data_IF_165831390943
#
_entry.id   IF_165831390943
#
_cell.length_a   1.000
_cell.length_b   1.000
_cell.length_c   1.000
_cell.angle_alpha   90.00
_cell.angle_beta   90.00
_cell.angle_gamma   90.00
#
_symmetry.space_group_name_H-M   'P 1'
#
loop_
_entity.id
_entity.type
_entity.pdbx_description
1 polymer ?
#
# COMPACT_ATOMS: atom_id res chain seq x y z
N UNK A 1 -60.45 -35.82 33.54
CA UNK A 1 -59.60 -36.32 32.00
C UNK A 1 -58.90 -34.64 31.77
N UNK A 2 -57.37 -34.94 32.36
CA UNK A 2 -56.36 -33.73 32.17
C UNK A 2 -54.94 -33.83 31.15
N UNK A 3 -55.74 -32.93 30.29
CA UNK A 3 -54.74 -33.28 29.30
C UNK A 3 -53.45 -32.35 29.42
N UNK A 4 -52.14 -33.44 30.11
CA UNK A 4 -50.72 -32.38 29.96
C UNK A 4 -50.34 -31.78 28.34
N UNK A 5 -50.77 -30.81 27.90
CA UNK A 5 -49.55 -30.60 26.51
C UNK A 5 -47.92 -30.26 27.65
N UNK A 6 -47.12 -31.30 26.65
CA UNK A 6 -45.81 -30.73 26.94
C UNK A 6 -45.02 -29.92 25.96
N UNK A 7 -44.94 -28.98 26.54
CA UNK A 7 -44.09 -27.96 25.40
C UNK A 7 -42.76 -27.86 25.43
N UNK A 8 -42.17 -28.69 24.01
CA UNK A 8 -40.31 -28.80 23.96
C UNK A 8 -40.15 -27.33 23.26
N UNK A 9 -39.04 -27.34 24.26
CA UNK A 9 -38.19 -25.95 24.12
C UNK A 9 -36.85 -26.29 23.10
N UNK A 10 -36.69 -26.67 21.93
CA UNK A 10 -35.39 -26.63 20.69
C UNK A 10 -34.71 -25.21 21.06
N UNK A 11 -33.79 -25.75 22.12
CA UNK A 11 -32.24 -24.91 21.45
C UNK A 11 -31.84 -24.76 20.81
N UNK A 12 -32.07 -23.94 19.83
CA UNK A 12 -30.95 -23.63 18.66
C UNK A 12 -30.13 -23.02 19.00
N UNK A 13 -28.56 -24.49 18.99
CA UNK A 13 -27.59 -24.18 19.05
C UNK A 13 -26.83 -23.25 17.74
N UNK A 14 -26.65 -21.46 17.68
CA UNK A 14 -26.10 -20.91 16.39
C UNK A 14 -24.83 -21.04 17.17
N UNK A 15 -23.76 -22.30 16.13
CA UNK A 15 -22.92 -22.10 16.15
C UNK A 15 -22.01 -20.78 15.78
N UNK A 16 -21.35 -20.66 15.67
CA UNK A 16 -20.34 -19.38 15.12
C UNK A 16 -19.49 -19.81 14.54
N UNK A 17 -19.32 -19.75 13.51
CA UNK A 17 -18.46 -20.80 12.33
C UNK A 17 -17.16 -19.72 13.08
N UNK A 18 -16.08 -19.93 13.13
CA UNK A 18 -14.43 -19.26 12.97
C UNK A 18 -14.26 -19.49 11.97
N UNK A 19 -14.10 -17.95 11.18
CA UNK A 19 -13.46 -17.94 10.10
C UNK A 19 -12.18 -18.78 9.92
N UNK A 20 -11.99 -19.53 9.58
CA UNK A 20 -10.35 -20.25 9.47
C UNK A 20 -9.59 -18.89 9.02
N UNK A 21 -8.28 -18.73 8.94
CA UNK A 21 -7.73 -17.67 8.32
C UNK A 21 -7.49 -18.80 7.46
N UNK A 22 -7.09 -18.58 5.97
CA UNK A 22 -6.31 -19.18 4.74
C UNK A 22 -5.34 -19.91 5.37
N UNK A 23 -4.49 -21.29 4.92
CA UNK A 23 -3.43 -21.66 5.17
C UNK A 23 -2.46 -20.85 4.38
N UNK A 24 -1.59 -20.51 4.72
CA UNK A 24 -0.38 -19.86 3.71
C UNK A 24 -0.09 -20.84 3.03
N UNK A 25 -0.28 -20.18 1.42
CA UNK A 25 0.48 -21.26 0.51
C UNK A 25 1.76 -21.88 0.35
N UNK A 26 1.99 -23.01 0.11
CA UNK A 26 2.71 -23.69 0.38
C UNK A 26 4.76 -23.34 -0.16
N UNK A 27 4.47 -22.02 -1.75
CA UNK A 27 5.78 -21.81 -2.07
C UNK A 27 5.78 -20.41 -1.41
N UNK A 28 5.52 -19.81 -0.66
CA UNK A 28 5.55 -19.01 0.66
C UNK A 28 7.14 -19.30 1.73
N UNK A 29 8.10 -18.78 1.21
CA UNK A 29 9.25 -18.54 2.13
C UNK A 29 8.66 -17.86 3.20
N UNK A 30 8.78 -18.45 4.76
CA UNK A 30 8.68 -17.99 5.86
C UNK A 30 9.50 -16.68 6.54
N UNK A 31 10.61 -16.51 5.89
CA UNK A 31 11.55 -15.53 6.23
C UNK A 31 11.31 -14.34 5.71
N UNK A 32 10.70 -14.55 4.75
CA UNK A 32 10.55 -13.38 3.69
C UNK A 32 9.14 -13.01 3.26
N UNK A 33 8.44 -13.67 3.87
CA UNK A 33 6.59 -13.91 3.87
C UNK A 33 6.35 -13.64 1.99
N UNK A 34 6.86 -14.30 1.41
CA UNK A 34 6.68 -13.87 0.26
C UNK A 34 7.48 -15.47 -0.89
N UNK A 35 7.36 -15.41 -2.00
CA UNK A 35 7.40 -16.16 -3.16
C UNK A 35 9.25 -16.31 -3.10
N UNK A 36 9.33 -14.94 -3.11
CA UNK A 36 11.07 -14.59 -2.82
C UNK A 36 11.67 -14.55 -1.94
N UNK A 37 12.93 -15.77 -1.57
CA UNK A 37 13.53 -15.56 -0.35
C UNK A 37 13.92 -14.37 -0.05
N UNK A 38 14.40 -14.11 1.03
CA UNK A 38 15.66 -12.92 1.83
C UNK A 38 17.10 -12.77 0.84
N UNK A 39 17.10 -11.59 -0.26
CA UNK A 39 18.42 -11.64 -0.92
C UNK A 39 19.65 -11.04 -0.15
N UNK A 40 20.28 -11.67 0.25
CA UNK A 40 22.10 -11.70 0.62
C UNK A 40 22.93 -11.10 0.33
N UNK A 41 23.59 -9.89 0.67
CA UNK A 41 24.66 -9.16 -0.06
C UNK A 41 25.44 -10.40 -0.89
N UNK A 42 25.82 -11.01 -0.37
CA UNK A 42 26.52 -12.50 -1.01
C UNK A 42 26.49 -12.95 -2.22
N UNK A 43 25.16 -12.78 -2.52
CA UNK A 43 24.36 -13.30 -3.88
C UNK A 43 24.82 -12.29 -4.74
N UNK A 44 25.22 -11.20 -4.43
CA UNK A 44 25.37 -9.84 -5.74
C UNK A 44 26.44 -10.38 -6.03
N UNK A 45 26.22 -10.42 -7.60
CA UNK A 45 27.24 -11.19 -8.86
C UNK A 45 28.45 -9.88 -9.24
N UNK A 46 28.57 -9.19 -9.00
CA UNK A 46 29.37 -7.56 -9.38
C UNK A 46 29.42 -6.43 -8.42
N UNK A 47 30.61 -5.88 -8.23
CA UNK A 47 30.24 -4.77 -7.62
C UNK A 47 29.39 -3.69 -7.63
N UNK A 48 28.85 -3.73 -9.20
CA UNK A 48 28.14 -2.74 -9.27
C UNK A 48 26.49 -3.75 -8.45
N UNK A 49 25.83 -4.73 -8.47
CA UNK A 49 24.99 -5.04 -7.56
C UNK A 49 25.23 -4.98 -6.40
N UNK A 50 26.27 -5.17 -5.90
CA UNK A 50 26.77 -4.81 -3.90
C UNK A 50 26.69 -3.21 -4.16
N UNK A 51 26.89 -2.92 -4.83
CA UNK A 51 26.94 -0.89 -4.45
C UNK A 51 25.31 -0.68 -4.44
N UNK A 52 23.92 -1.44 -5.79
CA UNK A 52 23.13 -1.36 -5.18
C UNK A 52 22.20 -2.07 -4.44
N UNK A 53 22.69 -3.16 -4.06
CA UNK A 53 22.26 -3.84 -2.36
C UNK A 53 22.73 -2.87 -1.63
N UNK A 54 23.92 -2.40 -0.95
CA UNK A 54 24.00 -1.46 0.01
C UNK A 54 23.49 -0.26 0.20
N UNK A 55 22.95 0.13 -1.44
CA UNK A 55 22.09 1.69 -1.44
C UNK A 55 20.71 0.94 -0.84
N UNK A 56 20.39 0.75 -1.37
CA UNK A 56 19.12 -0.18 -1.01
C UNK A 56 18.51 -0.19 0.84
N UNK A 57 19.47 -1.06 0.70
CA UNK A 57 19.30 -1.81 2.58
C UNK A 57 19.91 -0.98 3.32
N UNK A 58 20.96 -0.10 2.93
CA UNK A 58 21.99 0.90 3.98
C UNK A 58 23.24 -0.08 4.40
N UNK A 59 24.24 0.29 5.00
CA UNK A 59 25.08 0.40 5.47
C UNK A 59 25.30 -0.19 7.01
N UNK A 60 24.39 0.46 7.76
CA UNK A 60 23.96 -0.14 8.94
C UNK A 60 23.79 -1.16 9.06
N UNK A 61 24.01 -2.19 10.31
CA UNK A 61 23.61 -3.46 10.69
C UNK A 61 21.91 -3.21 11.02
N UNK A 62 21.32 -4.32 10.52
CA UNK A 62 19.42 -4.40 10.72
C UNK A 62 19.23 -5.77 11.48
N UNK A 63 18.50 -5.70 12.21
CA UNK A 63 18.18 -6.45 13.13
C UNK A 63 17.32 -7.23 12.66
N UNK A 64 16.29 -6.84 11.47
CA UNK A 64 15.24 -7.14 10.71
C UNK A 64 15.70 -6.89 9.55
N UNK A 65 15.37 -8.26 8.56
CA UNK A 65 15.45 -7.98 7.27
C UNK A 65 14.63 -7.12 6.24
N UNK A 66 15.63 -6.58 4.97
CA UNK A 66 14.09 -6.00 4.33
C UNK A 66 13.29 -6.61 3.59
N UNK A 67 12.01 -6.44 3.85
CA UNK A 67 10.78 -7.10 3.41
C UNK A 67 10.21 -6.01 2.47
N UNK A 68 8.84 -6.57 1.59
CA UNK A 68 8.18 -6.16 0.84
C UNK A 68 8.83 -5.01 -0.64
N UNK A 69 8.89 -3.88 -1.03
CA UNK A 69 8.79 -3.85 -2.12
C UNK A 69 10.67 -3.60 -2.41
N UNK A 70 10.87 -3.31 -1.42
CA UNK A 70 12.51 -2.83 -1.37
C UNK A 70 13.31 -4.12 -1.28
N UNK A 71 12.84 -5.10 -0.27
CA UNK A 71 13.41 -6.31 -0.25
C UNK A 71 13.17 -7.25 -2.05
N UNK A 72 11.60 -7.05 -2.28
CA UNK A 72 11.72 -7.75 -3.34
C UNK A 72 13.13 -6.78 -4.89
N UNK A 73 13.02 -5.78 -4.66
CA UNK A 73 13.91 -4.50 -5.70
C UNK A 73 14.69 -5.92 -5.62
N UNK A 74 15.53 -6.00 -5.01
CA UNK A 74 17.12 -6.47 -4.52
C UNK A 74 17.47 -7.99 -5.60
N UNK A 75 16.38 -8.69 -6.39
CA UNK A 75 16.26 -9.54 -7.28
C UNK A 75 17.01 -9.27 -8.96
N UNK A 76 16.10 -7.82 -8.82
CA UNK A 76 16.74 -6.74 -10.02
C UNK A 76 17.91 -5.29 -9.30
N UNK A 77 18.97 -6.51 -9.03
CA UNK A 77 20.21 -4.64 -8.51
C UNK A 77 20.24 -3.67 -9.77
N UNK A 78 20.10 -4.05 -10.74
CA UNK A 78 19.99 -2.80 -11.98
C UNK A 78 19.19 -1.82 -11.83
N UNK A 79 17.87 -2.05 -11.39
CA UNK A 79 16.64 -1.29 -11.04
C UNK A 79 16.44 -0.96 -10.06
N UNK A 80 17.11 -1.59 -8.75
CA UNK A 80 16.29 -1.60 -7.52
C UNK A 80 17.24 -0.21 -6.76
N UNK A 81 18.44 -0.18 -7.11
CA UNK A 81 19.00 1.65 -6.84
C UNK A 81 17.97 2.41 -7.45
N UNK A 82 17.59 2.74 -8.78
CA UNK A 82 16.49 3.36 -9.78
C UNK A 82 15.62 3.66 -8.86
N UNK A 83 14.82 2.40 -8.23
CA UNK A 83 13.64 2.13 -7.68
C UNK A 83 13.52 3.34 -5.98
N UNK A 84 14.99 2.98 -5.70
CA UNK A 84 14.90 3.45 -4.23
C UNK A 84 15.21 4.93 -4.60
N UNK A 85 16.05 5.03 -5.08
CA UNK A 85 16.30 6.42 -5.40
C UNK A 85 15.28 7.48 -5.46
N UNK A 86 14.18 7.14 -6.63
CA UNK A 86 13.12 7.83 -6.68
C UNK A 86 11.94 7.69 -5.65
N UNK A 87 11.73 6.44 -4.97
CA UNK A 87 11.25 6.48 -3.64
C UNK A 87 11.78 7.99 -2.42
N UNK A 88 12.72 7.44 -2.09
CA UNK A 88 13.15 8.42 -0.94
C UNK A 88 12.96 9.99 -1.45
N UNK A 89 13.51 10.98 -2.97
CA UNK A 89 13.00 11.55 -3.71
C UNK A 89 11.75 11.96 -3.22
N UNK A 90 11.04 11.13 -3.70
CA UNK A 90 9.17 11.50 -3.62
C UNK A 90 8.90 11.59 -2.32
N UNK A 91 9.43 10.59 -1.43
CA UNK A 91 9.31 10.71 0.19
C UNK A 91 9.89 12.35 1.18
N UNK A 92 10.83 12.42 0.81
CA UNK A 92 11.91 13.41 1.41
C UNK A 92 11.95 15.21 1.13
N UNK A 93 12.24 14.73 -0.64
CA UNK A 93 12.76 15.98 -0.96
C UNK A 93 11.52 16.92 -2.30
N UNK A 94 10.33 15.68 -2.30
CA UNK A 94 9.12 16.44 -3.58
C UNK A 94 8.63 17.48 -3.31
N UNK A 95 8.54 18.09 -4.12
CA UNK A 95 7.62 19.81 -3.71
C UNK A 95 6.15 19.14 -3.14
N UNK A 96 5.73 18.25 -2.77
CA UNK A 96 4.61 17.79 -2.67
C UNK A 96 4.32 17.71 -0.98
N UNK A 97 5.50 17.53 -0.51
CA UNK A 97 5.64 17.03 0.65
C UNK A 97 5.12 16.07 1.47
N UNK A 98 5.49 15.51 2.58
CA UNK A 98 5.19 13.80 3.20
C UNK A 98 3.51 14.10 3.28
N UNK A 99 2.78 14.94 3.47
CA UNK A 99 1.13 14.43 3.70
C UNK A 99 0.94 14.37 2.61
N UNK A 100 1.19 14.96 1.12
CA UNK A 100 0.68 14.44 -0.13
C UNK A 100 1.21 13.07 -0.47
N UNK A 101 2.63 12.90 -0.28
CA UNK A 101 3.01 11.61 -0.62
C UNK A 101 2.41 10.45 -0.08
N UNK A 102 1.89 10.35 1.16
CA UNK A 102 1.02 9.64 2.23
C UNK A 102 -0.09 9.37 1.74
N UNK A 103 -0.60 10.06 1.28
CA UNK A 103 -2.20 10.18 0.47
C UNK A 103 -1.78 9.33 -0.85
N UNK A 104 -0.73 9.94 -1.69
CA UNK A 104 -0.77 9.04 -3.16
C UNK A 104 -0.33 8.00 -2.54
N UNK A 105 0.21 7.69 -1.97
CA UNK A 105 0.69 6.22 -1.67
C UNK A 105 -0.84 5.24 -1.51
N UNK A 106 -1.64 5.82 -0.32
CA UNK A 106 -2.57 5.10 0.09
C UNK A 106 -3.88 4.86 -1.26
N UNK A 107 -3.69 5.95 -1.82
CA UNK A 107 -4.46 6.40 -3.44
C UNK A 107 -4.32 5.04 -4.55
N UNK A 108 -2.89 4.67 -4.71
CA UNK A 108 -2.07 3.66 -5.40
C UNK A 108 -2.17 2.16 -4.71
N UNK A 109 -2.09 2.14 -3.20
CA UNK A 109 -2.31 1.18 -2.61
C UNK A 109 -4.15 0.55 -2.91
N UNK A 110 -5.09 1.25 -2.96
CA UNK A 110 -6.11 0.81 -2.64
C UNK A 110 -6.52 0.53 -3.99
N UNK A 111 -6.27 1.22 -5.42
CA UNK A 111 -6.70 1.01 -6.71
C UNK A 111 -6.50 -0.31 -7.11
N UNK A 112 -5.00 -1.32 -6.41
CA UNK A 112 -4.42 -2.34 -6.74
C UNK A 112 -4.75 -3.19 -5.84
N UNK A 113 -5.55 -2.89 -5.03
CA UNK A 113 -6.06 -4.03 -3.67
C UNK A 113 -5.22 -4.07 -2.46
N UNK A 114 -3.83 -3.55 -2.67
CA UNK A 114 -2.49 -3.36 -1.93
C UNK A 114 -2.70 -3.85 -0.54
N UNK A 115 -2.66 -4.95 0.50
CA UNK A 115 -3.12 -4.51 1.69
C UNK A 115 -2.03 -4.25 2.21
N UNK A 116 -0.41 -4.88 2.14
CA UNK A 116 0.81 -4.67 2.37
C UNK A 116 0.84 -2.89 2.86
N UNK A 117 0.83 -2.37 1.24
CA UNK A 117 1.03 -1.04 1.35
C UNK A 117 0.01 -0.39 1.89
N UNK A 118 -1.31 -0.69 2.16
CA UNK A 118 -2.28 0.08 2.41
C UNK A 118 -1.99 0.14 4.66
N UNK A 119 -1.74 -1.00 4.82
CA UNK A 119 -1.51 -1.24 6.22
C UNK A 119 -0.34 -0.44 7.09
N UNK A 120 0.61 0.04 5.91
CA UNK A 120 1.67 0.53 6.02
C UNK A 120 1.23 2.15 6.41
N UNK A 121 1.18 2.10 5.07
CA UNK A 121 0.69 4.11 4.46
C UNK A 121 -0.68 4.29 5.42
N UNK A 122 -1.37 3.78 6.07
CA UNK A 122 -2.65 4.72 6.13
C UNK A 122 -2.51 5.28 7.94
N UNK A 123 -1.51 3.98 8.77
CA UNK A 123 -1.48 5.06 10.06
C UNK A 123 -0.49 6.03 9.89
N UNK A 124 0.59 6.44 8.75
CA UNK A 124 1.76 7.38 8.35
C UNK A 124 0.70 8.45 7.68
N UNK A 125 -0.58 8.40 6.78
CA UNK A 125 -1.27 9.31 6.37
C UNK A 125 -1.43 10.12 7.25
N UNK A 126 -2.50 9.45 8.60
CA UNK A 126 -2.75 10.06 9.65
C UNK A 126 -1.76 11.06 10.79
N UNK A 127 -0.74 10.36 10.69
CA UNK A 127 0.53 10.71 11.68
C UNK A 127 1.00 11.77 10.77
N UNK A 128 0.96 12.30 9.44
CA UNK A 128 1.52 13.32 8.62
C UNK A 128 0.29 14.34 8.45
N UNK A 129 -0.90 14.25 8.59
CA UNK A 129 -2.19 15.12 8.53
C UNK A 129 -3.05 14.76 7.49
N UNK A 130 -2.98 13.75 6.98
CA UNK A 130 -4.01 13.37 6.22
C UNK A 130 -5.32 13.47 6.88
N UNK A 131 -6.36 13.78 6.23
CA UNK A 131 -7.76 13.43 7.58
C UNK A 131 -8.23 12.56 7.31
N UNK A 132 -8.75 11.82 8.61
CA UNK A 132 -9.36 10.75 8.31
C UNK A 132 -10.65 10.72 7.44
N UNK A 133 -11.29 11.57 7.76
CA UNK A 133 -12.40 11.69 6.41
C UNK A 133 -11.92 11.58 4.68
N UNK A 134 -10.79 11.86 4.42
CA UNK A 134 -10.13 11.56 3.21
C UNK A 134 -9.30 10.39 3.06
N UNK A 135 -8.84 9.52 3.88
CA UNK A 135 -8.75 8.35 4.66
C UNK A 135 -10.03 6.92 4.08
N UNK A 136 -11.21 7.42 4.79
CA UNK A 136 -12.57 6.65 4.66
C UNK A 136 -12.95 7.05 3.36
N UNK A 137 -13.09 8.33 2.80
CA UNK A 137 -13.65 8.44 1.33
C UNK A 137 -12.68 7.55 0.18
N UNK A 138 -11.50 7.28 0.71
CA UNK A 138 -10.71 6.72 0.00
C UNK A 138 -10.70 4.96 -0.14
N UNK A 139 -10.82 4.38 1.27
CA UNK A 139 -11.23 3.29 1.47
C UNK A 139 -12.13 2.60 1.47
N UNK A 140 -13.53 3.80 1.41
CA UNK A 140 -14.49 3.10 1.71
C UNK A 140 -15.39 3.42 0.09
N UNK A 141 -14.56 3.85 -1.12
CA UNK A 141 -14.73 4.74 -2.23
C UNK A 141 -15.96 5.30 -2.30
N UNK A 142 -16.31 6.05 -1.19
CA UNK A 142 -17.21 7.47 -0.84
C UNK A 142 -17.00 8.32 -1.66
N UNK A 143 -18.13 9.04 -1.97
CA UNK A 143 -18.09 10.36 -2.52
C UNK A 143 -17.08 11.61 -1.85
N UNK A 144 -16.56 12.00 -2.86
CA UNK A 144 -15.59 13.26 -2.35
C UNK A 144 -16.25 14.24 -1.98
N UNK A 145 -16.73 14.62 -0.86
CA UNK A 145 -17.54 15.55 -0.12
C UNK A 145 -16.88 16.28 1.48
N UNK A 146 -16.96 17.40 1.13
CA UNK A 146 -16.85 18.08 2.64
C UNK A 146 -14.92 17.90 3.10
N UNK A 147 -13.63 17.38 1.93
CA UNK A 147 -12.81 17.50 2.35
C UNK A 147 -12.21 18.42 2.06
N UNK A 148 -10.61 18.89 2.80
CA UNK A 148 -9.71 20.18 1.94
C UNK A 148 -9.67 19.89 1.23
N UNK A 149 -9.50 21.03 0.44
CA UNK A 149 -9.56 21.81 -1.38
C UNK A 149 -8.53 20.48 -2.13
N UNK A 150 -6.95 20.51 -1.59
CA UNK A 150 -5.86 19.78 -1.77
C UNK A 150 -5.88 18.41 -1.61
N UNK A 151 -6.98 17.63 -0.88
CA UNK A 151 -7.00 16.39 -0.55
C UNK A 151 -8.36 16.28 -1.52
N UNK A 152 -9.38 16.73 -1.76
CA UNK A 152 -10.28 16.77 -2.77
C UNK A 152 -9.51 16.58 -4.37
N UNK A 153 -9.04 17.34 -4.72
CA UNK A 153 -8.57 17.60 -6.05
C UNK A 153 -7.23 16.05 -6.02
N UNK A 154 -6.32 15.96 -5.24
CA UNK A 154 -5.33 14.71 -5.19
C UNK A 154 -6.29 13.42 -5.22
N UNK A 155 -7.68 12.97 -4.57
CA UNK A 155 -8.24 11.58 -4.63
C UNK A 155 -8.91 11.71 -6.15
N UNK A 156 -9.55 13.13 -6.43
CA UNK A 156 -9.65 12.85 -7.57
C UNK A 156 -9.03 12.66 -9.08
N UNK A 157 -7.78 13.25 -8.40
CA UNK A 157 -6.75 13.20 -9.71
C UNK A 157 -6.31 11.51 -9.89
N UNK A 158 -6.66 11.03 -8.73
CA UNK A 158 -5.70 9.10 -8.74
C UNK A 158 -7.45 8.82 -9.21
N UNK A 159 -8.70 8.74 -9.12
CA UNK A 159 -9.56 8.05 -9.87
C UNK A 159 -9.53 8.82 -11.40
N UNK A 160 -9.61 9.73 -11.65
CA UNK A 160 -9.38 9.81 -13.29
C UNK A 160 -8.43 9.34 -14.01
N UNK A 161 -7.13 8.88 -12.80
CA UNK A 161 -5.68 8.44 -13.74
C UNK A 161 -6.11 7.47 -13.62
N UNK A 162 -6.20 6.61 -12.67
CA UNK A 162 -6.10 5.02 -11.90
C UNK A 162 -7.38 4.49 -12.71
N UNK A 163 -8.10 5.00 -12.69
CA UNK A 163 -9.88 3.92 -12.96
C UNK A 163 -10.48 4.87 -14.45
N UNK A 164 -10.23 5.98 -15.03
CA UNK A 164 -10.72 6.70 -16.07
C UNK A 164 -9.63 6.26 -16.96
N UNK A 165 -8.23 6.30 -16.80
CA UNK A 165 -7.24 6.44 -17.70
C UNK A 165 -6.75 7.46 -18.27
N UNK A 166 -7.75 8.62 -17.76
CA UNK A 166 -7.19 10.01 -18.13
C UNK A 166 -6.84 11.15 -17.13
N UNK A 167 -6.85 12.49 -17.49
CA UNK A 167 -7.05 13.64 -16.75
C UNK A 167 -7.66 15.01 -17.53
N UNK A 168 -8.92 14.94 -16.64
CA UNK A 168 -9.66 16.22 -17.65
C UNK A 168 -9.39 17.65 -16.98
N UNK A 169 -9.42 18.64 -17.90
CA UNK A 169 -8.66 20.19 -18.40
C UNK A 169 -9.40 20.56 -16.88
N UNK A 170 -10.08 20.48 -16.39
CA UNK A 170 -10.71 21.21 -14.95
C UNK A 170 -9.64 20.86 -13.73
N UNK A 171 -9.45 19.32 -13.56
CA UNK A 171 -9.07 18.84 -11.79
C UNK A 171 -7.49 19.36 -12.81
N UNK A 172 -6.84 19.20 -13.85
CA UNK A 172 -5.41 19.62 -14.49
C UNK A 172 -5.37 20.98 -13.83
N UNK A 173 -6.39 21.72 -14.31
CA UNK A 173 -5.90 23.32 -14.13
C UNK A 173 -5.67 23.42 -12.28
N UNK A 174 -7.01 23.02 -11.85
CA UNK A 174 -7.12 22.78 -10.27
C UNK A 174 -5.62 22.42 -9.71
N UNK A 175 -5.46 21.31 -10.06
CA UNK A 175 -4.21 20.86 -9.40
C UNK A 175 -3.60 21.58 -9.85
N UNK A 176 -2.74 22.24 -11.20
CA UNK A 176 -1.11 23.04 -11.30
C UNK A 176 -1.76 24.66 -10.74
N UNK A 177 -2.92 24.64 -9.89
CA UNK A 177 -3.36 26.45 -9.55
C UNK A 177 -2.66 25.37 -7.95
N UNK A 178 -2.57 24.68 -7.57
CA UNK A 178 -2.36 24.45 -6.02
C UNK A 178 -1.09 23.78 -6.01
N UNK A 179 -0.54 23.10 -6.80
CA UNK A 179 0.48 22.68 -6.64
C UNK A 179 1.92 22.80 -7.37
N UNK A 180 1.22 23.59 -8.65
CA UNK A 180 2.29 24.31 -10.21
C UNK A 180 2.23 22.59 -10.65
N UNK A 181 2.75 22.93 -11.95
CA UNK A 181 3.47 21.71 -12.90
C UNK A 181 4.09 20.67 -12.44
N UNK A 182 5.05 21.08 -11.62
CA UNK A 182 5.83 20.23 -10.83
C UNK A 182 5.03 19.30 -9.75
N UNK A 183 4.73 19.60 -9.01
CA UNK A 183 4.03 18.97 -7.90
C UNK A 183 2.83 18.06 -8.59
N UNK A 184 2.00 18.47 -9.54
CA UNK A 184 0.54 18.10 -10.29
C UNK A 184 1.55 16.58 -10.82
N UNK A 185 2.49 16.71 -11.74
CA UNK A 185 3.45 15.63 -11.82
C UNK A 185 3.69 14.88 -10.79
N UNK A 186 4.79 14.96 -9.95
CA UNK A 186 5.11 14.21 -8.38
C UNK A 186 4.02 13.58 -7.71
N UNK A 187 2.60 14.27 -7.45
CA UNK A 187 1.33 13.54 -7.16
C UNK A 187 1.21 12.13 -8.33
N UNK A 188 1.29 12.65 -10.18
CA UNK A 188 1.13 11.36 -10.19
C UNK A 188 2.29 10.42 -10.09
N UNK A 189 3.30 11.02 -10.44
CA UNK A 189 4.52 9.53 -9.78
C UNK A 189 4.87 8.94 -8.85
N UNK A 190 4.27 9.65 -7.72
CA UNK A 190 3.60 8.76 -6.35
C UNK A 190 3.05 8.16 -6.21
N UNK A 191 1.70 7.74 -7.12
CA UNK A 191 0.28 7.42 -7.89
C UNK A 191 1.03 5.84 -8.00
N UNK A 192 1.87 6.41 -8.90
CA UNK A 192 2.65 5.22 -10.23
C UNK A 192 3.62 4.36 -9.23
N UNK A 193 3.90 5.39 -8.35
CA UNK A 193 5.31 4.40 -7.60
C UNK A 193 4.85 3.63 -6.91
N UNK A 194 3.16 3.81 -6.35
CA UNK A 194 2.74 2.86 -5.34
C UNK A 194 2.22 1.39 -6.13
N UNK A 195 1.77 1.76 -7.39
CA UNK A 195 0.85 0.94 -7.85
C UNK A 195 2.29 0.01 -8.44
N UNK A 196 3.27 0.29 -8.70
CA UNK A 196 4.49 -0.70 -9.31
C UNK A 196 5.09 -1.41 -7.76
N UNK A 197 5.28 -0.64 -6.80
CA UNK A 197 5.30 -1.50 -5.51
C UNK A 197 4.62 -2.76 -5.48
N UNK A 198 2.93 -2.19 -5.17
CA UNK A 198 1.75 -3.21 -4.99
C UNK A 198 2.01 -4.33 -6.05
N UNK A 199 2.36 -4.06 -7.80
CA UNK A 199 2.24 -4.92 -8.56
C UNK A 199 3.75 -6.07 -8.27
N UNK A 200 4.84 -5.44 -7.68
CA UNK A 200 5.68 -6.48 -6.78
C UNK A 200 4.97 -7.40 -5.77
N UNK A 201 4.59 -6.74 -4.91
CA UNK A 201 3.88 -7.42 -3.98
C UNK A 201 2.95 -8.71 -4.18
N UNK A 202 2.19 -8.02 -5.32
CA UNK A 202 1.13 -9.23 -5.86
C UNK A 202 2.23 -10.49 -6.40
N UNK A 203 3.06 -10.18 -7.49
CA UNK A 203 3.62 -10.80 -8.02
C UNK A 203 4.50 -12.12 -7.52
N UNK A 204 5.29 -11.27 -6.26
CA UNK A 204 5.70 -12.27 -5.18
C UNK A 204 4.55 -13.17 -4.33
N UNK A 205 3.18 -12.79 -4.49
CA UNK A 205 2.48 -13.17 -3.15
C UNK A 205 2.78 -12.58 -1.67
N UNK A 206 3.21 -11.44 -1.72
CA UNK A 206 4.01 -10.86 -0.36
C UNK A 206 2.98 -10.65 0.59
N UNK A 207 3.07 -12.00 1.91
CA UNK A 207 2.11 -11.96 2.95
C UNK A 207 2.45 -10.65 4.06
N UNK A 208 1.03 -10.32 4.50
CA UNK A 208 1.05 -9.56 5.50
C UNK A 208 2.05 -10.00 6.44
N UNK A 209 2.59 -9.66 7.27
CA UNK A 209 3.38 -9.55 8.54
C UNK A 209 2.31 -9.88 9.87
N UNK A 210 2.64 -11.31 10.66
CA UNK A 210 1.65 -11.17 11.48
C UNK A 210 1.37 -10.75 12.82
N UNK A 211 2.04 -9.58 13.02
CA UNK A 211 1.54 -8.12 13.65
C UNK A 211 1.14 -7.06 13.08
N UNK A 212 1.32 -6.85 11.89
CA UNK A 212 0.63 -5.77 10.87
C UNK A 212 -1.21 -6.30 10.53
N UNK A 213 -1.98 -5.20 11.25
CA UNK A 213 -3.24 -5.49 11.00
C UNK A 213 -3.87 -5.50 9.65
N UNK A 214 -4.36 -6.22 8.53
CA UNK A 214 -5.50 -5.85 7.62
C UNK A 214 -6.27 -4.73 7.74
N UNK A 215 -6.17 -3.60 7.63
CA UNK A 215 -6.91 -2.48 7.29
C UNK A 215 -7.22 -2.02 6.36
N UNK A 216 -7.02 -2.69 5.06
CA UNK A 216 -8.06 -2.43 3.77
C UNK A 216 -9.57 -3.52 3.69
N UNK A 217 -10.72 -3.05 3.57
CA UNK A 217 -11.57 -4.20 3.84
C UNK A 217 -11.57 -4.89 2.20
N UNK A 218 -11.78 -6.76 2.44
CA UNK A 218 -12.29 -6.91 1.45
C UNK A 218 -13.13 -6.78 0.31
N UNK A 219 -12.48 -6.40 -0.85
CA UNK A 219 -14.09 -6.44 -1.95
C UNK A 219 -14.63 -7.19 -2.55
#
# INVERSE_FOLDING_TARGET
MSSRVRLLLLLGFCGIAAAQTPATPADIDPNSLSRFPIVQRSEMKTDADRAAYDYVVGTAPRTTPLLGPGGLSLYSPGSAEAIERLNRYLRSDSVIGRRLFELCAIIGAWEIEQQYEWSGHEPAALQYGVSQKAIDTIKFNRKIEGLPEDETVVIQMGRQILREHRLDSETYAHAVKLFGRQGTLELSITMGDYVMAGIMLIAADHQLPPNRPALLPAR
#
